data_IF_837938789020
#
_entry.id   IF_837938789020
#
_cell.length_a   1.000
_cell.length_b   1.000
_cell.length_c   1.000
_cell.angle_alpha   90.00
_cell.angle_beta   90.00
_cell.angle_gamma   90.00
#
_symmetry.space_group_name_H-M   'P 1'
#
loop_
_entity.id
_entity.type
_entity.pdbx_description
1 polymer ?
#
# COMPACT_ATOMS: atom_id res chain seq x y z
N UNK A 1 -31.96 63.18 -0.75
CA UNK A 1 -32.22 61.65 -0.48
C UNK A 1 -32.93 60.88 -1.71
N UNK A 2 -31.86 59.80 -2.66
CA UNK A 2 -32.61 59.20 -3.61
C UNK A 2 -32.34 57.51 -3.26
N UNK A 3 -33.08 56.73 -2.62
CA UNK A 3 -33.03 55.49 -2.28
C UNK A 3 -32.65 54.61 -3.64
N UNK A 4 -32.09 54.28 -4.19
CA UNK A 4 -31.51 53.50 -5.26
C UNK A 4 -32.18 51.77 -4.79
N UNK A 5 -33.32 51.25 -5.10
CA UNK A 5 -34.26 50.11 -5.75
C UNK A 5 -33.28 49.41 -6.50
N UNK A 6 -32.44 48.26 -5.79
CA UNK A 6 -32.17 47.45 -6.63
C UNK A 6 -32.95 46.20 -6.59
N UNK A 7 -33.41 45.83 -7.95
CA UNK A 7 -34.04 44.79 -8.54
C UNK A 7 -33.12 43.71 -8.25
N UNK A 8 -33.60 42.65 -7.59
CA UNK A 8 -32.58 41.53 -7.46
C UNK A 8 -33.39 40.57 -8.07
N UNK A 9 -32.40 39.71 -9.11
CA UNK A 9 -32.93 38.74 -10.32
C UNK A 9 -33.56 37.25 -9.32
N UNK A 10 -34.77 37.10 -9.49
CA UNK A 10 -35.24 35.86 -8.61
C UNK A 10 -35.20 34.97 -9.70
N UNK A 11 -34.44 33.86 -9.29
CA UNK A 11 -34.43 32.24 -10.57
C UNK A 11 -35.82 31.54 -9.80
N UNK A 12 -36.86 31.46 -10.29
CA UNK A 12 -37.54 30.05 -9.82
C UNK A 12 -36.76 28.52 -10.93
N UNK A 13 -36.73 27.48 -10.20
CA UNK A 13 -36.37 26.38 -10.65
C UNK A 13 -38.00 25.33 -9.92
N UNK A 14 -38.99 25.65 -10.32
CA UNK A 14 -39.93 24.89 -10.33
C UNK A 14 -40.20 24.31 -11.39
N UNK A 15 -40.62 22.84 -11.18
CA UNK A 15 -40.37 21.60 -12.34
C UNK A 15 -39.09 20.96 -12.94
N UNK A 16 -38.10 21.41 -12.58
CA UNK A 16 -36.91 20.64 -13.24
C UNK A 16 -37.26 18.96 -13.04
N UNK A 17 -37.01 18.43 -14.00
CA UNK A 17 -36.68 16.84 -13.68
C UNK A 17 -35.22 16.71 -14.49
N UNK A 18 -33.84 16.40 -13.93
CA UNK A 18 -32.74 16.18 -14.26
C UNK A 18 -32.48 14.69 -13.94
N UNK A 19 -31.98 13.96 -14.45
CA UNK A 19 -31.66 12.49 -14.06
C UNK A 19 -30.30 13.05 -13.43
N UNK A 20 -29.98 13.68 -13.03
CA UNK A 20 -28.24 14.47 -12.92
C UNK A 20 -28.71 15.47 -11.85
N UNK A 21 -27.25 16.24 -11.44
CA UNK A 21 -27.46 17.33 -10.17
C UNK A 21 -28.12 18.53 -10.96
N UNK A 22 -28.81 19.03 -10.65
CA UNK A 22 -29.24 20.46 -10.74
C UNK A 22 -28.99 21.72 -9.96
N UNK A 23 -27.78 22.35 -10.23
CA UNK A 23 -27.19 23.42 -9.32
C UNK A 23 -27.44 25.12 -9.46
N UNK A 24 -28.10 26.33 -8.84
CA UNK A 24 -28.46 27.33 -9.72
C UNK A 24 -27.28 28.02 -10.21
N UNK A 25 -25.89 27.88 -9.95
CA UNK A 25 -24.58 28.77 -9.80
C UNK A 25 -23.44 27.97 -10.71
N UNK A 26 -22.73 27.30 -10.08
CA UNK A 26 -21.76 26.28 -10.81
C UNK A 26 -21.69 25.00 -10.00
N UNK A 27 -21.42 23.98 -10.84
CA UNK A 27 -21.32 22.42 -10.20
C UNK A 27 -19.73 22.53 -10.29
N UNK A 28 -18.77 22.34 -9.12
CA UNK A 28 -17.67 21.75 -9.60
C UNK A 28 -18.20 20.04 -9.58
N UNK A 29 -17.52 19.24 -10.75
CA UNK A 29 -17.56 18.09 -10.67
C UNK A 29 -15.85 17.81 -10.20
N UNK A 30 -15.21 17.91 -9.38
CA UNK A 30 -13.90 17.53 -8.89
C UNK A 30 -13.90 16.06 -8.78
N UNK A 31 -13.73 15.22 -10.68
CA UNK A 31 -13.39 13.95 -9.92
C UNK A 31 -12.32 13.96 -9.50
N UNK A 32 -11.96 13.31 -8.23
CA UNK A 32 -10.61 12.47 -7.88
C UNK A 32 -9.93 12.39 -8.80
N UNK A 33 -9.07 12.52 -8.67
CA UNK A 33 -7.80 12.50 -10.07
C UNK A 33 -7.14 11.01 -9.53
N UNK A 34 -7.64 9.87 -10.68
CA UNK A 34 -7.60 8.14 -10.10
C UNK A 34 -6.28 8.35 -9.68
N UNK A 35 -5.57 7.77 -8.21
CA UNK A 35 -4.69 7.20 -8.04
C UNK A 35 -3.68 6.66 -9.36
N UNK A 36 -2.49 6.26 -9.46
CA UNK A 36 -1.43 5.29 -9.92
C UNK A 36 -2.13 4.12 -10.24
N UNK A 37 -2.15 3.81 -8.53
CA UNK A 37 -2.71 2.31 -8.20
C UNK A 37 -3.75 2.36 -8.54
N UNK A 38 -4.71 3.01 -8.32
CA UNK A 38 -6.43 2.94 -9.23
C UNK A 38 -6.57 2.21 -10.34
N UNK A 39 -5.52 3.46 -11.34
CA UNK A 39 -5.26 3.08 -12.74
C UNK A 39 -4.86 2.05 -12.99
N UNK A 40 -4.06 1.22 -11.90
CA UNK A 40 -3.40 -0.36 -12.39
C UNK A 40 -4.37 -0.77 -11.79
N UNK A 41 -5.23 -0.93 -10.93
CA UNK A 41 -6.50 -1.71 -10.46
C UNK A 41 -6.83 -2.12 -11.44
N UNK A 42 -7.64 -0.92 -12.39
CA UNK A 42 -8.10 -0.99 -13.39
C UNK A 42 -7.97 -1.86 -14.65
N UNK A 43 -6.65 -1.67 -15.05
CA UNK A 43 -5.86 -1.98 -16.06
C UNK A 43 -5.61 -3.41 -15.38
N UNK A 44 -5.46 -4.15 -14.24
CA UNK A 44 -5.47 -5.50 -14.20
C UNK A 44 -6.75 -6.08 -13.79
N UNK A 45 -8.02 -5.51 -14.05
CA UNK A 45 -9.50 -5.81 -13.91
C UNK A 45 -9.56 -6.18 -15.61
N UNK A 46 -8.92 -5.52 -16.62
CA UNK A 46 -9.08 -5.59 -18.02
C UNK A 46 -8.25 -6.77 -18.43
N UNK A 47 -7.17 -7.06 -17.64
CA UNK A 47 -6.17 -8.06 -18.32
C UNK A 47 -6.78 -9.26 -17.61
N UNK A 48 -7.27 -9.06 -16.25
CA UNK A 48 -7.93 -10.50 -15.80
C UNK A 48 -9.01 -11.12 -16.60
N UNK A 49 -9.96 -10.23 -16.96
CA UNK A 49 -11.37 -10.70 -17.85
C UNK A 49 -11.01 -11.06 -19.38
N UNK A 50 -9.73 -10.30 -20.22
CA UNK A 50 -9.36 -11.32 -21.24
C UNK A 50 -8.61 -12.22 -20.93
N UNK A 51 -8.07 -12.68 -19.87
CA UNK A 51 -6.92 -13.42 -19.87
C UNK A 51 -5.64 -13.54 -20.24
N UNK A 52 -5.15 -11.85 -20.32
CA UNK A 52 -3.77 -11.28 -20.69
C UNK A 52 -3.30 -11.74 -20.00
N UNK A 53 -1.92 -12.46 -20.02
CA UNK A 53 -1.09 -12.70 -19.25
C UNK A 53 0.33 -12.54 -19.70
N UNK A 54 0.88 -11.85 -19.32
CA UNK A 54 2.56 -11.94 -19.47
C UNK A 54 3.25 -13.04 -18.85
N UNK A 55 4.82 -13.43 -19.55
CA UNK A 55 5.76 -14.04 -19.44
C UNK A 55 6.60 -13.91 -18.38
N UNK A 56 6.92 -12.37 -18.74
CA UNK A 56 8.13 -11.43 -17.96
C UNK A 56 7.86 -10.76 -16.90
N UNK A 57 8.72 -10.99 -15.86
CA UNK A 57 8.87 -10.47 -14.41
C UNK A 57 9.27 -9.24 -14.89
N UNK A 58 8.82 -7.99 -14.42
CA UNK A 58 9.50 -6.80 -15.01
C UNK A 58 10.27 -6.57 -14.28
N UNK A 59 11.44 -5.96 -14.29
CA UNK A 59 13.15 -5.70 -14.06
C UNK A 59 12.92 -4.94 -12.80
N UNK A 60 12.07 -3.97 -11.52
CA UNK A 60 11.70 -3.46 -10.89
C UNK A 60 11.54 -4.71 -9.79
N UNK A 61 10.19 -5.37 -10.23
CA UNK A 61 9.97 -6.44 -9.41
C UNK A 61 11.11 -7.64 -9.15
N UNK A 62 12.01 -8.18 -9.92
CA UNK A 62 13.04 -8.91 -9.95
C UNK A 62 14.42 -8.29 -9.17
N UNK A 63 14.28 -7.42 -8.93
CA UNK A 63 15.39 -6.76 -7.76
C UNK A 63 14.80 -7.41 -6.60
N UNK A 64 13.58 -7.08 -6.33
CA UNK A 64 13.27 -7.91 -4.88
C UNK A 64 13.24 -9.20 -4.52
N UNK A 65 13.76 -10.15 -5.50
CA UNK A 65 14.03 -11.14 -5.63
C UNK A 65 15.54 -11.62 -5.24
N UNK A 66 16.26 -10.35 -5.23
CA UNK A 66 17.65 -11.01 -4.83
C UNK A 66 17.70 -10.35 -3.65
N UNK A 67 17.77 -11.08 -2.50
CA UNK A 67 18.39 -11.42 -0.76
C UNK A 67 19.76 -10.14 -1.36
N UNK A 68 20.08 -9.55 0.12
CA UNK A 68 21.01 -8.82 0.72
C UNK A 68 21.19 -8.33 1.77
N UNK A 69 21.90 -9.62 2.58
CA UNK A 69 22.11 -9.49 3.89
C UNK A 69 23.70 -8.76 4.04
N UNK A 70 23.91 -7.55 3.79
CA UNK A 70 25.10 -7.34 4.52
C UNK A 70 25.50 -6.93 5.55
N UNK A 71 24.79 -7.29 6.62
CA UNK A 71 25.00 -7.31 8.30
C UNK A 71 25.47 -8.42 8.42
N UNK A 72 25.37 -9.75 7.91
CA UNK A 72 25.14 -10.79 8.24
C UNK A 72 24.37 -11.99 9.23
N UNK A 73 23.17 -10.68 9.21
CA UNK A 73 21.67 -10.97 9.76
C UNK A 73 20.58 -11.44 8.54
N UNK A 74 20.95 -12.80 7.86
CA UNK A 74 19.85 -13.24 6.96
C UNK A 74 18.34 -13.73 7.06
N UNK A 75 17.58 -13.60 6.47
CA UNK A 75 16.31 -13.85 7.03
C UNK A 75 15.49 -13.19 7.93
N UNK A 76 14.03 -13.31 7.72
CA UNK A 76 13.24 -13.37 8.85
C UNK A 76 13.39 -13.29 10.13
N UNK A 77 13.30 -15.01 10.79
CA UNK A 77 13.73 -15.43 12.07
C UNK A 77 15.04 -14.62 12.96
N UNK A 78 16.00 -14.99 12.19
CA UNK A 78 17.56 -14.34 12.65
C UNK A 78 17.03 -12.93 12.88
N UNK A 79 16.43 -12.16 12.20
CA UNK A 79 16.53 -10.27 12.48
C UNK A 79 15.23 -10.00 13.38
N UNK A 80 14.44 -11.20 13.78
CA UNK A 80 13.57 -11.13 15.02
C UNK A 80 14.26 -11.41 15.89
N UNK A 81 14.84 -12.44 15.96
CA UNK A 81 15.50 -12.59 16.94
C UNK A 81 16.74 -11.58 17.18
N UNK A 82 17.38 -11.10 16.39
CA UNK A 82 18.36 -10.05 16.59
C UNK A 82 18.22 -8.35 17.33
N UNK A 83 16.44 -8.79 17.20
CA UNK A 83 15.70 -7.30 17.63
C UNK A 83 15.22 -7.53 18.68
N UNK A 84 15.02 -9.01 19.38
CA UNK A 84 14.32 -9.12 21.02
C UNK A 84 13.10 -9.77 20.28
N UNK A 85 12.44 -10.06 19.29
CA UNK A 85 11.23 -9.97 18.86
C UNK A 85 10.64 -11.74 18.56
N UNK A 86 11.51 -12.30 18.76
CA UNK A 86 11.20 -13.91 18.51
C UNK A 86 9.96 -14.68 18.55
N UNK A 87 8.98 -13.73 19.47
CA UNK A 87 7.39 -14.32 19.93
C UNK A 87 6.64 -14.13 18.92
N UNK A 88 7.03 -13.05 17.76
CA UNK A 88 6.58 -12.35 16.88
C UNK A 88 6.75 -13.66 15.56
N UNK A 89 7.42 -14.30 15.61
CA UNK A 89 8.07 -15.59 14.74
C UNK A 89 6.86 -16.16 13.86
N UNK A 90 6.45 -17.00 14.58
CA UNK A 90 5.05 -18.33 14.13
C UNK A 90 4.05 -17.02 13.79
N UNK A 91 3.68 -15.86 14.06
CA UNK A 91 2.47 -15.42 12.95
C UNK A 91 3.51 -14.26 11.97
N UNK A 92 4.63 -14.19 12.21
CA UNK A 92 5.05 -13.45 11.20
C UNK A 92 5.13 -14.34 9.53
N UNK A 93 5.67 -15.61 10.16
CA UNK A 93 5.85 -16.71 9.02
C UNK A 93 4.68 -16.85 8.52
N UNK A 94 3.73 -17.17 9.13
CA UNK A 94 2.46 -17.45 8.36
C UNK A 94 1.91 -16.35 7.66
N UNK A 95 1.51 -15.41 7.93
CA UNK A 95 1.61 -13.56 7.14
C UNK A 95 2.49 -13.51 5.62
N UNK A 96 4.22 -13.89 6.01
CA UNK A 96 4.76 -14.02 4.83
C UNK A 96 4.70 -14.51 3.77
N UNK A 97 4.23 -15.86 3.91
CA UNK A 97 3.85 -17.06 3.55
C UNK A 97 2.42 -16.76 2.57
N UNK A 98 1.27 -16.02 3.08
CA UNK A 98 0.08 -15.78 2.40
C UNK A 98 0.74 -14.78 1.31
N UNK A 99 1.08 -13.54 1.74
CA UNK A 99 2.13 -13.08 1.04
C UNK A 99 2.87 -13.13 -0.12
N UNK A 100 3.88 -14.42 -0.38
CA UNK A 100 4.00 -14.65 -0.80
C UNK A 100 3.25 -15.50 -1.86
N UNK A 101 2.16 -16.00 -1.94
CA UNK A 101 1.19 -17.12 -2.50
C UNK A 101 0.99 -16.32 -3.30
N UNK A 102 0.09 -14.36 -2.81
CA UNK A 102 -0.30 -13.51 -3.41
C UNK A 102 0.28 -12.80 -4.92
N UNK A 103 1.65 -13.26 -4.35
CA UNK A 103 2.50 -12.29 -5.14
C UNK A 103 2.92 -13.66 -6.90
N UNK A 104 3.05 -14.72 -6.37
CA UNK A 104 3.22 -15.73 -7.27
C UNK A 104 1.76 -16.23 -7.69
N UNK A 105 0.66 -15.88 -6.73
CA UNK A 105 -0.87 -15.79 -8.27
C UNK A 105 -1.21 -15.11 -8.96
N UNK A 106 -0.22 -13.75 -8.66
CA UNK A 106 -0.72 -12.46 -9.82
C UNK A 106 0.46 -12.39 -10.78
N UNK A 107 1.77 -13.36 -9.98
CA UNK A 107 2.75 -12.95 -11.46
C UNK A 107 2.58 -12.78 -12.57
N UNK A 108 1.70 -13.70 -13.14
CA UNK A 108 1.55 -13.48 -14.59
C UNK A 108 0.70 -12.33 -15.49
N UNK A 109 0.42 -11.27 -14.48
CA UNK A 109 -0.04 -9.94 -14.95
C UNK A 109 0.88 -9.04 -14.82
N UNK A 110 0.87 -8.00 -15.41
CA UNK A 110 2.07 -6.94 -15.76
C UNK A 110 1.31 -5.87 -15.20
N UNK A 111 -0.05 -5.41 -14.93
CA UNK A 111 -0.29 -4.53 -14.08
C UNK A 111 -0.33 -4.78 -12.69
N UNK A 112 -0.72 -6.33 -12.20
CA UNK A 112 -0.17 -6.72 -10.99
C UNK A 112 1.16 -6.85 -10.47
N UNK A 113 2.26 -6.61 -11.20
CA UNK A 113 3.61 -6.68 -10.75
C UNK A 113 4.00 -5.25 -10.64
N UNK A 114 3.41 -4.26 -11.50
CA UNK A 114 3.41 -3.06 -11.48
C UNK A 114 3.12 -2.48 -10.02
N UNK A 115 2.30 -2.87 -9.71
CA UNK A 115 1.24 -2.53 -8.09
C UNK A 115 2.12 -3.32 -7.17
N UNK A 116 2.65 -4.30 -7.63
CA UNK A 116 3.53 -5.28 -6.62
C UNK A 116 4.68 -4.22 -6.05
N UNK A 117 5.26 -3.40 -7.37
CA UNK A 117 6.54 -2.41 -7.45
C UNK A 117 6.01 -1.16 -6.15
N UNK A 118 5.38 -0.38 -6.42
CA UNK A 118 4.37 0.42 -6.08
C UNK A 118 4.67 0.30 -4.31
N UNK A 119 4.02 -0.84 -4.36
CA UNK A 119 3.41 -1.16 -2.75
C UNK A 119 4.73 -1.48 -1.72
N UNK A 120 5.17 -2.05 -2.63
CA UNK A 120 6.42 -2.86 -1.42
C UNK A 120 7.06 -1.31 -1.57
N UNK A 121 7.63 -0.54 -2.82
CA UNK A 121 8.78 0.65 -2.66
C UNK A 121 8.34 1.50 -1.26
N UNK A 122 6.89 1.45 -1.50
CA UNK A 122 6.45 2.59 -0.43
C UNK A 122 6.34 1.66 1.12
N UNK A 123 6.75 0.59 1.35
CA UNK A 123 6.39 0.16 2.58
C UNK A 123 8.03 0.27 3.06
N UNK A 124 8.95 -0.88 1.99
CA UNK A 124 10.28 -0.22 1.97
C UNK A 124 11.11 1.13 2.33
N UNK A 125 10.68 2.41 2.31
CA UNK A 125 10.85 3.65 1.78
C UNK A 125 10.22 3.82 3.46
N UNK A 126 8.52 3.90 3.58
CA UNK A 126 8.40 4.52 5.19
C UNK A 126 9.28 3.79 5.91
N UNK A 127 9.33 2.37 6.02
CA UNK A 127 10.01 1.32 7.00
C UNK A 127 11.62 1.73 7.17
N UNK A 128 12.29 2.17 6.19
CA UNK A 128 13.60 2.21 6.34
C UNK A 128 13.54 3.89 6.84
N UNK A 129 12.94 4.76 6.43
CA UNK A 129 13.07 6.54 6.65
C UNK A 129 12.61 6.87 8.26
N UNK A 130 11.36 6.00 8.39
CA UNK A 130 10.63 6.62 9.13
C UNK A 130 10.66 5.53 10.80
N UNK A 131 10.34 4.47 10.21
CA UNK A 131 10.00 3.43 11.22
C UNK A 131 11.33 2.59 12.12
N UNK A 132 12.43 2.11 10.87
CA UNK A 132 13.68 2.33 11.26
C UNK A 132 14.33 3.35 12.46
N UNK A 133 14.46 4.40 12.49
CA UNK A 133 15.36 5.45 13.39
C UNK A 133 14.34 5.02 14.86
N UNK A 134 13.17 4.61 15.01
CA UNK A 134 12.19 5.14 16.00
C UNK A 134 12.47 3.62 17.05
N UNK A 135 12.64 1.77 16.22
CA UNK A 135 13.01 1.13 16.75
C UNK A 135 13.56 1.10 18.31
N UNK A 136 14.82 1.89 18.35
CA UNK A 136 15.21 1.79 19.13
C UNK A 136 14.95 2.68 20.53
N UNK A 137 14.15 3.43 20.23
CA UNK A 137 13.37 4.26 20.85
C UNK A 137 11.87 4.04 21.74
N UNK A 138 11.54 2.92 21.12
CA UNK A 138 9.81 2.65 21.05
C UNK A 138 9.71 1.17 21.75
N UNK A 139 8.78 0.80 22.31
CA UNK A 139 8.40 -0.16 22.59
C UNK A 139 7.61 -1.37 21.74
N UNK A 140 8.29 -2.54 21.22
CA UNK A 140 7.61 -3.23 20.23
C UNK A 140 6.30 -3.50 19.70
N UNK A 141 5.38 -2.94 20.39
CA UNK A 141 3.69 -2.73 20.24
C UNK A 141 3.70 -1.48 19.35
N UNK A 142 4.44 -0.10 20.05
CA UNK A 142 4.69 1.07 19.73
C UNK A 142 5.15 0.85 18.16
N UNK A 143 6.07 -0.09 17.71
CA UNK A 143 7.00 -0.28 16.46
C UNK A 143 5.57 -0.58 15.42
N UNK A 144 4.98 -1.89 16.10
CA UNK A 144 3.59 -2.56 15.60
C UNK A 144 2.46 -1.64 14.62
N UNK A 145 2.18 -0.82 15.85
CA UNK A 145 1.25 0.59 15.44
C UNK A 145 1.91 1.37 14.37
N UNK A 146 2.78 1.25 14.19
CA UNK A 146 3.46 2.40 13.37
C UNK A 146 3.49 1.52 12.24
N UNK A 147 3.85 0.40 12.17
CA UNK A 147 4.02 -0.21 10.87
C UNK A 147 2.31 -0.45 10.55
N UNK A 148 1.54 -0.65 10.69
CA UNK A 148 0.17 -0.71 10.77
C UNK A 148 -0.68 0.67 10.67
N UNK A 149 -0.28 1.55 11.34
CA UNK A 149 -0.73 3.40 10.83
C UNK A 149 0.30 3.82 9.71
N UNK A 150 1.21 3.41 9.21
CA UNK A 150 2.24 4.20 8.04
C UNK A 150 2.12 3.27 6.92
N UNK A 151 2.06 2.15 7.09
CA UNK A 151 2.58 0.96 5.56
C UNK A 151 0.90 0.36 5.81
N UNK A 152 0.36 -0.37 6.38
CA UNK A 152 -0.64 -1.25 6.51
C UNK A 152 -1.96 -0.72 5.70
N UNK A 153 -2.19 0.19 7.02
CA UNK A 153 -3.88 0.73 6.66
C UNK A 153 -3.75 1.65 5.14
N UNK A 154 -2.68 2.54 4.53
CA UNK A 154 -2.43 3.40 3.39
C UNK A 154 -2.54 2.51 2.44
N UNK A 155 -1.82 1.41 2.56
CA UNK A 155 -1.89 0.36 1.18
C UNK A 155 -3.33 -0.69 1.38
N UNK A 156 -3.87 -1.24 2.31
CA UNK A 156 -5.07 -1.67 2.75
C UNK A 156 -5.97 -0.65 1.47
N UNK A 157 -5.80 0.77 2.05
CA UNK A 157 -6.91 1.98 1.26
C UNK A 157 -6.59 1.79 0.01
N UNK A 158 -5.82 1.95 -0.44
CA UNK A 158 -5.27 1.77 -2.05
C UNK A 158 -5.60 0.65 -2.67
N UNK A 159 -5.11 -0.40 -2.06
CA UNK A 159 -5.44 -2.04 -2.83
C UNK A 159 -6.57 -2.88 -2.48
N UNK A 160 -7.48 -2.04 -1.40
CA UNK A 160 -8.39 -3.02 -0.77
C UNK A 160 -9.47 -3.31 -1.65
N UNK A 161 -9.40 -3.13 -2.81
CA UNK A 161 -10.81 -3.63 -3.85
C UNK A 161 -10.82 -4.81 -3.98
N UNK A 162 -11.80 -5.59 -4.55
CA UNK A 162 -12.40 -6.69 -4.58
C UNK A 162 -11.42 -7.94 -5.22
N UNK A 163 -10.56 -7.26 -6.16
CA UNK A 163 -9.23 -8.19 -7.62
C UNK A 163 -8.59 -8.62 -6.48
N UNK A 164 -8.11 -8.26 -6.00
CA UNK A 164 -6.38 -8.88 -5.08
C UNK A 164 -7.01 -9.49 -3.69
N UNK A 165 -7.89 -8.90 -3.41
CA UNK A 165 -8.05 -9.34 -1.79
C UNK A 165 -6.81 -8.78 -0.92
N UNK A 166 -6.61 -7.66 -0.94
CA UNK A 166 -5.46 -6.98 -0.31
C UNK A 166 -6.41 -6.64 1.61
N UNK A 167 -5.60 -7.69 2.23
CA UNK A 167 -6.50 -6.78 3.60
C UNK A 167 -5.10 -6.76 4.69
N UNK A 168 -4.92 -6.53 5.83
CA UNK A 168 -4.29 -6.24 6.80
C UNK A 168 -3.70 -7.01 6.82
N UNK A 169 -3.72 -8.68 7.17
CA UNK A 169 -2.60 -9.67 7.41
C UNK A 169 -1.78 -9.64 6.02
N UNK A 170 -2.54 -9.65 4.72
CA UNK A 170 -1.68 -10.11 3.47
C UNK A 170 -0.59 -8.75 3.48
N UNK A 171 -0.81 -7.66 4.08
CA UNK A 171 -0.25 -6.31 4.05
C UNK A 171 1.35 -6.13 4.98
N UNK A 172 0.97 -6.93 6.48
CA UNK A 172 1.91 -7.78 7.09
C UNK A 172 2.74 -7.67 6.96
N UNK A 173 2.29 -9.27 5.79
CA UNK A 173 2.78 -10.19 5.37
C UNK A 173 4.15 -9.41 4.34
N UNK A 174 3.83 -8.63 3.47
CA UNK A 174 4.66 -8.18 2.93
C UNK A 174 5.86 -7.15 3.49
N UNK A 175 5.22 -6.90 4.98
CA UNK A 175 6.15 -6.33 5.44
C UNK A 175 7.45 -7.32 5.90
N UNK A 176 6.87 -8.67 6.21
CA UNK A 176 7.92 -9.72 6.56
C UNK A 176 8.31 -10.40 5.36
N UNK A 177 7.29 -10.24 4.31
CA UNK A 177 8.03 -10.41 2.86
C UNK A 177 9.49 -9.86 3.01
N UNK A 178 9.40 -8.64 2.94
CA UNK A 178 10.35 -7.55 2.63
C UNK A 178 11.76 -7.60 3.72
N UNK A 179 11.63 -7.84 4.85
CA UNK A 179 12.62 -8.50 5.89
C UNK A 179 12.90 -9.59 5.97
N UNK A 180 12.29 -10.61 5.30
CA UNK A 180 13.08 -11.98 4.70
C UNK A 180 13.67 -11.39 3.44
N UNK A 181 13.49 -11.01 2.25
CA UNK A 181 14.32 -10.29 1.10
C UNK A 181 15.24 -9.79 1.70
N UNK A 182 16.01 -8.83 2.77
CA UNK A 182 16.49 -8.02 3.09
C UNK A 182 16.76 -6.76 2.64
N UNK A 183 15.44 -6.38 2.65
CA UNK A 183 15.23 -4.63 1.79
C UNK A 183 14.59 -3.97 3.56
N UNK A 184 14.36 -4.47 4.21
CA UNK A 184 14.19 -3.62 5.73
C UNK A 184 14.43 -4.47 6.83
N UNK A 185 15.35 -3.76 7.69
CA UNK A 185 16.03 -4.37 9.02
C UNK A 185 15.51 -4.11 10.60
N UNK A 186 14.67 -4.91 10.85
CA UNK A 186 14.03 -4.98 12.24
C UNK A 186 15.32 -5.17 13.50
N UNK A 187 16.17 -5.08 13.32
CA UNK A 187 17.68 -5.00 13.93
C UNK A 187 18.24 -3.45 13.92
N UNK A 188 18.69 -3.14 14.75
CA UNK A 188 20.08 -2.15 14.90
C UNK A 188 21.17 -2.90 15.51
N UNK A 189 21.91 -2.48 15.07
CA UNK A 189 23.74 -3.41 14.57
C UNK A 189 23.76 -4.02 16.32
N UNK A 190 23.95 -5.55 16.48
CA UNK A 190 23.93 -6.32 17.40
C UNK A 190 25.48 -5.55 18.20
N UNK A 191 24.58 -5.57 18.76
CA UNK A 191 26.12 -5.32 20.15
C UNK A 191 26.95 -6.60 20.15
N UNK A 192 28.25 -6.36 20.08
CA UNK A 192 29.28 -7.23 20.61
C UNK A 192 28.56 -7.61 21.71
N UNK A 193 28.08 -8.71 22.48
CA UNK A 193 28.23 -9.29 23.49
C UNK A 193 29.12 -10.17 23.61
#
# INVERSE_FOLDING_TARGET
>A
MNLATQNGNVSNQQNVRAGGSVVGRDYYNVEAKKSLIEKLLHKLREQYECNEQTQTTIDELARYHTRRAPDGIDGLEAKLEASGRSAYYDDAIEKKEMFAKLLQTWSLYSSAQEIFVQILAKAENEFTQVIYGQIPKKEPEEINAMVIDRIVNPIVEECGGDLMAVNHNLVQGMVYWLAEQCFIKWHHGVVVR
#
